data_IF_525626119537
#
_entry.id   IF_525626119537
#
_cell.length_a   1.000
_cell.length_b   1.000
_cell.length_c   1.000
_cell.angle_alpha   90.00
_cell.angle_beta   90.00
_cell.angle_gamma   90.00
#
_symmetry.space_group_name_H-M   'P 1'
#
loop_
_entity.id
_entity.type
_entity.pdbx_description
1 polymer ?
#
# COMPACT_ATOMS: atom_id res chain seq x y z
N UNK A 1 -51.94 15.57 -46.78
CA UNK A 1 -51.14 14.59 -46.84
C UNK A 1 -49.73 14.64 -45.91
N UNK A 2 -49.69 13.99 -44.55
CA UNK A 2 -48.84 14.43 -43.69
C UNK A 2 -47.92 12.96 -43.83
N UNK A 3 -47.11 13.36 -43.93
CA UNK A 3 -45.82 12.39 -43.61
C UNK A 3 -45.66 12.51 -41.74
N UNK A 4 -45.52 11.42 -40.98
CA UNK A 4 -44.94 11.58 -39.73
C UNK A 4 -43.60 10.95 -39.97
N UNK A 5 -42.66 11.87 -39.70
CA UNK A 5 -41.11 11.27 -39.78
C UNK A 5 -41.02 10.28 -37.83
N UNK A 6 -40.64 9.56 -38.24
CA UNK A 6 -40.58 8.60 -36.89
C UNK A 6 -38.80 9.39 -35.96
N UNK A 7 -39.30 9.59 -34.63
CA UNK A 7 -37.92 10.28 -34.24
C UNK A 7 -36.97 9.32 -33.79
N UNK A 8 -35.41 9.35 -34.38
CA UNK A 8 -34.55 8.61 -33.60
C UNK A 8 -34.14 9.11 -32.09
N UNK A 9 -34.83 8.22 -31.53
CA UNK A 9 -34.64 8.18 -29.76
C UNK A 9 -32.79 7.71 -30.18
N UNK A 10 -31.94 8.46 -29.97
CA UNK A 10 -30.84 8.10 -29.50
C UNK A 10 -30.35 7.54 -27.74
N UNK A 11 -30.50 6.06 -27.97
CA UNK A 11 -29.76 5.79 -26.97
C UNK A 11 -28.38 6.20 -26.72
N UNK A 12 -28.64 7.11 -25.86
CA UNK A 12 -26.84 7.25 -24.61
C UNK A 12 -26.49 6.36 -24.42
N UNK A 13 -25.35 5.57 -24.85
CA UNK A 13 -25.13 4.48 -23.72
C UNK A 13 -24.29 5.54 -23.47
N UNK A 14 -24.38 5.95 -21.81
CA UNK A 14 -23.55 6.13 -20.44
C UNK A 14 -22.20 5.19 -20.51
N UNK A 15 -21.10 5.31 -21.10
CA UNK A 15 -19.70 4.77 -20.53
C UNK A 15 -19.71 4.95 -19.32
N UNK A 16 -19.79 4.43 -18.10
CA UNK A 16 -19.57 5.07 -17.00
C UNK A 16 -18.32 4.19 -17.31
N UNK A 17 -17.23 4.76 -16.99
CA UNK A 17 -15.86 4.18 -16.63
C UNK A 17 -15.60 2.95 -15.12
N UNK A 18 -15.78 2.21 -15.64
CA UNK A 18 -15.48 1.04 -14.35
C UNK A 18 -14.02 1.61 -13.11
N UNK A 19 -13.92 2.09 -12.74
CA UNK A 19 -12.73 2.41 -11.94
C UNK A 19 -12.58 1.96 -11.55
N UNK A 20 -12.81 0.57 -10.95
CA UNK A 20 -12.76 -0.33 -9.94
C UNK A 20 -11.17 -1.09 -10.00
N UNK A 21 -10.48 -1.43 -11.22
CA UNK A 21 -9.55 -2.34 -11.25
C UNK A 21 -8.04 -2.19 -11.11
N UNK A 22 -7.71 -0.54 -11.85
CA UNK A 22 -6.86 -0.44 -11.81
C UNK A 22 -6.07 0.40 -10.08
N UNK A 23 -6.72 0.26 -9.50
CA UNK A 23 -6.63 1.43 -8.35
C UNK A 23 -6.11 0.39 -6.99
N UNK A 24 -6.54 -0.99 -7.20
CA UNK A 24 -6.34 -1.97 -6.89
C UNK A 24 -4.87 -2.65 -6.78
N UNK A 25 -4.50 -2.69 -8.00
CA UNK A 25 -3.09 -3.00 -8.43
C UNK A 25 -1.28 -1.97 -8.11
N UNK A 26 -2.05 -0.54 -7.69
CA UNK A 26 -1.45 0.62 -7.48
C UNK A 26 -0.22 0.16 -6.54
N UNK A 27 -0.45 -0.57 -5.45
CA UNK A 27 -0.06 -0.96 -4.87
C UNK A 27 0.20 -2.06 -4.37
N UNK A 28 0.50 -3.12 -5.40
CA UNK A 28 0.64 -4.27 -4.57
C UNK A 28 1.87 -4.33 -4.22
N UNK A 29 1.90 -5.86 -3.35
CA UNK A 29 3.42 -6.31 -2.82
C UNK A 29 4.53 -5.93 -3.48
N UNK A 30 4.95 -6.35 -5.26
CA UNK A 30 5.38 -6.12 -5.95
C UNK A 30 5.76 -4.62 -6.13
N UNK A 31 4.82 -3.60 -6.23
CA UNK A 31 5.14 -2.48 -6.25
C UNK A 31 6.06 -1.90 -5.12
N UNK A 32 5.21 -2.06 -4.27
CA UNK A 32 6.33 -1.69 -2.62
C UNK A 32 7.58 -2.31 -2.51
N UNK A 33 7.36 -3.51 -2.92
CA UNK A 33 9.32 -3.52 -2.89
C UNK A 33 10.01 -2.83 -3.66
N UNK A 34 9.53 -2.82 -4.75
CA UNK A 34 10.35 -1.83 -5.77
C UNK A 34 10.43 -0.36 -5.04
N UNK A 35 9.46 0.09 -4.51
CA UNK A 35 9.84 1.00 -3.84
C UNK A 35 10.60 1.48 -2.36
N UNK A 36 10.18 0.42 -2.03
CA UNK A 36 11.46 -0.05 -0.59
C UNK A 36 12.48 -0.05 -0.93
N UNK A 37 12.60 -0.67 -2.08
CA UNK A 37 14.38 -1.07 -2.49
C UNK A 37 14.72 0.15 -3.21
N UNK A 38 14.44 0.35 -3.67
CA UNK A 38 14.46 2.55 -3.98
C UNK A 38 14.95 3.34 -3.20
N UNK A 39 14.36 2.84 -1.93
CA UNK A 39 14.52 3.74 0.03
C UNK A 39 15.70 3.48 0.41
N UNK A 40 16.47 2.19 0.02
CA UNK A 40 17.71 1.29 0.53
C UNK A 40 18.91 1.42 -0.13
N UNK A 41 18.88 2.34 -1.58
CA UNK A 41 19.88 2.79 -2.44
C UNK A 41 20.70 3.79 -1.62
N UNK A 42 22.18 3.66 -1.78
CA UNK A 42 23.26 4.85 -1.55
C UNK A 42 22.88 5.65 -2.06
N UNK A 43 23.14 6.82 -1.56
CA UNK A 43 22.98 8.46 -2.48
C UNK A 43 21.63 8.37 -3.19
N UNK A 44 20.18 7.51 -2.62
CA UNK A 44 18.80 7.52 -3.02
C UNK A 44 18.48 8.88 -3.23
N UNK A 45 18.25 9.66 -4.51
CA UNK A 45 17.94 10.84 -4.69
C UNK A 45 15.89 10.95 -3.71
N UNK A 46 15.51 11.55 -3.37
CA UNK A 46 14.85 12.02 -2.91
C UNK A 46 13.27 11.37 -4.29
N UNK A 47 13.52 10.08 -4.52
CA UNK A 47 12.77 9.52 -5.25
C UNK A 47 10.98 9.39 -4.99
N UNK A 48 10.57 9.35 -5.50
CA UNK A 48 8.99 9.48 -5.51
C UNK A 48 8.59 8.17 -5.12
N UNK A 49 9.36 6.89 -5.58
CA UNK A 49 9.48 5.40 -5.66
C UNK A 49 9.46 5.77 -4.21
N UNK A 50 10.86 6.28 -3.79
CA UNK A 50 11.44 6.05 -2.02
C UNK A 50 10.63 6.77 -1.00
N UNK A 51 10.06 7.52 -1.54
CA UNK A 51 8.91 8.53 -0.93
C UNK A 51 7.56 8.05 -0.35
N UNK A 52 7.26 7.05 -1.29
CA UNK A 52 5.61 6.32 -0.97
C UNK A 52 6.29 4.89 -0.17
N UNK A 53 7.48 4.38 -0.02
CA UNK A 53 7.67 3.49 0.82
C UNK A 53 8.06 4.26 2.22
N UNK A 54 8.45 5.22 2.41
CA UNK A 54 8.99 6.08 3.40
C UNK A 54 8.11 6.34 4.14
N UNK A 55 6.78 6.98 3.48
CA UNK A 55 5.61 7.50 3.71
C UNK A 55 4.83 6.35 4.48
N UNK A 56 4.42 5.73 3.78
CA UNK A 56 3.58 4.29 4.16
C UNK A 56 4.71 3.86 5.41
N UNK A 57 5.44 3.75 5.66
CA UNK A 57 6.22 3.26 7.03
C UNK A 57 6.18 3.94 8.18
N UNK A 58 5.91 5.45 8.20
CA UNK A 58 5.95 7.02 8.94
C UNK A 58 4.71 6.68 9.13
N UNK A 59 3.72 6.72 8.22
CA UNK A 59 2.32 6.72 8.63
C UNK A 59 2.06 5.26 9.75
N UNK A 60 2.64 3.99 9.34
CA UNK A 60 2.31 3.17 10.13
C UNK A 60 2.99 3.34 11.69
N UNK A 61 4.46 4.02 11.46
CA UNK A 61 5.13 4.16 12.95
C UNK A 61 3.58 5.25 13.80
N UNK A 62 3.35 5.93 13.16
CA UNK A 62 2.50 7.47 13.90
C UNK A 62 1.07 6.64 14.36
N UNK A 63 0.59 5.81 13.21
CA UNK A 63 -0.68 4.86 13.77
C UNK A 63 -0.42 3.69 15.10
N UNK A 64 0.65 3.26 15.21
CA UNK A 64 0.66 2.17 15.98
C UNK A 64 0.25 2.33 17.53
N UNK A 65 0.76 4.03 17.95
CA UNK A 65 0.37 3.78 19.42
C UNK A 65 -1.58 3.97 19.45
N UNK A 66 -2.17 4.55 18.30
CA UNK A 66 -3.42 4.47 17.82
C UNK A 66 -3.97 2.98 17.96
N UNK A 67 -3.11 2.05 17.73
CA UNK A 67 -3.87 0.83 17.32
C UNK A 67 -3.29 0.01 18.57
N UNK A 68 -3.04 0.44 19.72
CA UNK A 68 -2.65 -0.22 21.28
C UNK A 68 -3.53 -0.91 20.96
N UNK A 69 -3.01 -2.49 22.34
CA UNK A 69 -3.84 -3.19 22.41
C UNK A 69 -5.08 -3.21 23.27
N UNK A 70 -4.93 -2.20 24.02
CA UNK A 70 -6.06 -1.78 24.65
C UNK A 70 -7.00 -0.88 24.11
N UNK A 71 -6.95 -0.34 22.97
CA UNK A 71 -7.62 0.18 21.96
C UNK A 71 -8.42 -0.87 20.35
N UNK A 72 -7.70 -1.54 19.95
CA UNK A 72 -7.34 -2.95 19.39
C UNK A 72 -6.84 -3.62 19.18
N UNK A 73 -6.63 -4.56 18.46
CA UNK A 73 -5.63 -5.88 18.00
C UNK A 73 -4.25 -4.59 17.12
N UNK A 74 -3.78 -3.84 17.61
CA UNK A 74 -2.50 -3.44 16.71
C UNK A 74 -1.39 -4.58 16.43
N UNK A 75 -1.16 -5.54 16.86
CA UNK A 75 -0.35 -6.61 16.72
C UNK A 75 1.16 -6.70 15.79
N UNK A 76 1.62 -5.25 16.33
CA UNK A 76 2.90 -4.89 15.91
C UNK A 76 3.25 -3.78 17.03
N UNK A 77 4.25 -3.44 17.76
CA UNK A 77 5.60 -2.68 19.09
C UNK A 77 6.46 -2.14 18.16
N UNK A 78 6.85 -1.07 17.32
CA UNK A 78 7.78 -0.26 17.32
C UNK A 78 8.84 -0.08 18.56
N UNK A 79 9.78 -0.08 18.85
CA UNK A 79 10.48 0.42 19.30
C UNK A 79 10.65 1.65 19.20
N UNK A 80 10.99 2.68 20.50
CA UNK A 80 11.34 3.80 20.34
C UNK A 80 12.77 4.23 19.44
N UNK A 81 12.72 5.62 18.65
CA UNK A 81 13.63 5.64 18.01
C UNK A 81 14.58 4.91 17.00
N UNK A 82 13.55 3.29 16.26
CA UNK A 82 13.64 3.23 15.47
C UNK A 82 14.07 3.95 14.06
N UNK A 83 15.08 3.88 13.08
CA UNK A 83 15.52 4.28 12.28
C UNK A 83 14.53 3.61 11.17
N UNK A 84 13.97 4.57 10.35
CA UNK A 84 13.10 4.31 9.66
C UNK A 84 13.61 3.51 8.12
N UNK A 85 15.09 3.10 7.94
CA UNK A 85 15.70 2.68 7.48
C UNK A 85 16.00 1.07 7.42
N UNK A 86 15.82 1.07 9.09
CA UNK A 86 15.74 -0.31 9.30
C UNK A 86 14.47 -0.91 9.63
N UNK A 87 13.39 -0.06 9.26
CA UNK A 87 12.01 -0.65 8.96
C UNK A 87 11.58 -0.55 7.64
N UNK A 88 12.65 -0.12 6.91
CA UNK A 88 12.19 -0.41 5.45
C UNK A 88 13.33 -1.87 5.22
N UNK A 89 14.46 -2.01 5.83
CA UNK A 89 15.16 -3.40 5.45
C UNK A 89 13.87 -4.65 5.74
N UNK A 90 13.18 -4.42 7.14
CA UNK A 90 12.19 -5.65 7.46
C UNK A 90 11.59 -5.70 6.98
N UNK A 91 10.64 -4.61 5.65
CA UNK A 91 9.61 -4.83 4.88
C UNK A 91 10.13 -5.63 3.69
N UNK A 92 11.33 -5.17 3.33
CA UNK A 92 11.70 -5.87 2.15
C UNK A 92 12.32 -7.03 1.84
N UNK A 93 12.94 -7.24 3.45
CA UNK A 93 13.24 -8.86 3.65
C UNK A 93 11.91 -9.85 3.78
N UNK A 94 11.04 -9.33 4.29
CA UNK A 94 9.38 -9.70 4.50
C UNK A 94 8.73 -10.02 3.04
N UNK A 95 8.96 -9.12 1.99
CA UNK A 95 8.22 -9.52 1.02
C UNK A 95 9.10 -9.94 -0.30
N UNK A 96 10.68 -9.77 -0.10
CA UNK A 96 11.55 -10.71 -0.58
C UNK A 96 11.65 -12.54 -0.24
N UNK A 97 11.24 -12.72 0.78
CA UNK A 97 10.57 -14.09 1.37
C UNK A 97 9.36 -14.43 1.34
N UNK A 98 8.48 -13.84 0.58
CA UNK A 98 7.07 -14.43 0.71
C UNK A 98 6.67 -13.86 -1.08
N UNK A 99 7.27 -14.01 -1.99
CA UNK A 99 7.34 -13.85 -3.48
C UNK A 99 5.54 -14.72 -4.13
N UNK A 100 5.09 -15.35 -3.22
CA UNK A 100 3.82 -16.01 -3.68
C UNK A 100 3.01 -15.15 -2.97
N UNK A 101 3.01 -14.09 -2.13
CA UNK A 101 2.06 -12.92 -1.56
C UNK A 101 2.01 -11.80 -2.26
N UNK A 102 3.41 -11.21 -3.01
CA UNK A 102 3.53 -10.58 -4.11
C UNK A 102 2.52 -9.67 -4.72
N UNK A 103 1.23 -10.51 -5.01
CA UNK A 103 -0.28 -9.81 -5.60
C UNK A 103 -0.78 -9.37 -4.73
N UNK A 104 -1.12 -9.27 -3.33
CA UNK A 104 -1.60 -8.61 -2.21
C UNK A 104 -1.33 -7.58 -2.18
N UNK A 105 -2.53 -6.70 -1.36
CA UNK A 105 -2.08 -5.53 -1.07
C UNK A 105 -0.84 -4.82 -0.41
N UNK A 106 -0.15 -4.04 -0.89
CA UNK A 106 1.31 -4.19 -0.17
C UNK A 106 0.96 -2.97 1.14
N UNK A 107 -0.15 -2.01 1.71
CA UNK A 107 0.26 -1.97 3.30
C UNK A 107 0.00 -2.95 3.99
N UNK A 108 -1.13 -4.09 3.27
CA UNK A 108 -1.39 -5.36 4.04
C UNK A 108 0.22 -5.99 4.64
N UNK A 109 0.95 -6.27 3.94
CA UNK A 109 2.19 -7.08 3.48
C UNK A 109 3.39 -6.27 4.60
N UNK A 110 3.33 -4.56 4.66
CA UNK A 110 4.05 -4.15 5.74
C UNK A 110 3.74 -3.81 7.03
N UNK A 111 2.22 -4.22 7.06
CA UNK A 111 1.96 -4.43 8.52
C UNK A 111 2.44 -5.82 9.38
N UNK A 112 2.05 -6.65 8.06
CA UNK A 112 2.48 -7.83 8.60
C UNK A 112 3.91 -8.58 8.55
N UNK A 113 4.48 -7.62 7.75
CA UNK A 113 6.33 -7.64 7.89
C UNK A 113 6.68 -7.05 9.40
N UNK A 114 5.97 -5.67 10.08
CA UNK A 114 6.15 -5.21 10.92
C UNK A 114 5.51 -5.97 12.12
N UNK A 115 4.54 -6.54 12.32
CA UNK A 115 3.88 -7.52 13.25
C UNK A 115 4.88 -9.03 13.22
N UNK A 116 5.63 -9.35 12.28
CA UNK A 116 6.59 -10.55 12.64
C UNK A 116 7.20 -10.14 13.47
N UNK A 117 8.33 -9.13 12.62
CA UNK A 117 9.61 -8.32 12.96
C UNK A 117 9.36 -8.00 14.56
N UNK A 118 7.85 -6.97 14.97
CA UNK A 118 8.63 -6.71 15.91
C UNK A 118 6.70 -6.52 17.15
N UNK A 119 6.97 -7.85 17.57
CA UNK A 119 5.38 -8.17 17.83
C UNK A 119 5.52 -7.39 19.51
N UNK A 120 4.41 -7.04 19.75
CA UNK A 120 3.93 -6.93 21.21
C UNK A 120 4.23 -7.68 22.51
N UNK A 121 5.14 -7.10 23.38
CA UNK A 121 5.28 -8.35 24.18
C UNK A 121 3.85 -8.08 25.28
N UNK A 122 3.23 -9.60 25.47
CA UNK A 122 2.61 -9.82 26.53
C UNK A 122 2.91 -9.55 27.63
#
# INVERSE_FOLDING_TARGET
MRALLPGLIGAMLSLVPVYGSAEEKALSGEVLLKHCEAALQEGAPQSFEAGVCVGILQTLGYMQPLLDPKYGKAGYCLPQGLPYEQAVRVVVTYLQSHPERLQEEGRTLALDALHQAFPCKQ
#
